data_IF_027760062215
#
_entry.id   IF_027760062215
#
_cell.length_a   1.000
_cell.length_b   1.000
_cell.length_c   1.000
_cell.angle_alpha   90.00
_cell.angle_beta   90.00
_cell.angle_gamma   90.00
#
_symmetry.space_group_name_H-M   'P 1'
#
loop_
_entity.id
_entity.type
_entity.pdbx_description
1 polymer ?
#
# COMPACT_ATOMS: atom_id res chain seq x y z
N UNK A 1 -12.39 21.65 -5.25
CA UNK A 1 -10.66 21.13 -5.69
C UNK A 1 -10.58 20.21 -7.10
N UNK A 2 -9.73 19.97 -7.63
CA UNK A 2 -9.42 19.26 -8.89
C UNK A 2 -10.05 17.76 -8.76
N UNK A 3 -9.61 17.13 -7.46
CA UNK A 3 -10.40 15.85 -7.18
C UNK A 3 -11.90 15.39 -7.34
N UNK A 4 -12.72 16.70 -7.47
CA UNK A 4 -14.12 16.52 -7.66
C UNK A 4 -14.40 16.75 -8.67
N UNK A 5 -13.69 16.53 -9.72
CA UNK A 5 -13.85 16.17 -11.34
C UNK A 5 -14.16 14.89 -11.38
N UNK A 6 -13.35 14.24 -10.60
CA UNK A 6 -13.18 12.65 -10.90
C UNK A 6 -14.33 11.97 -9.76
N UNK A 7 -15.02 12.44 -9.02
CA UNK A 7 -15.84 11.91 -8.51
C UNK A 7 -16.86 10.75 -8.88
N UNK A 8 -17.17 10.85 -9.53
CA UNK A 8 -18.51 10.40 -10.69
C UNK A 8 -17.33 8.85 -10.84
N UNK A 9 -16.45 9.18 -11.43
CA UNK A 9 -15.55 8.18 -11.92
C UNK A 9 -15.08 7.00 -11.08
N UNK A 10 -14.71 7.81 -9.21
CA UNK A 10 -14.21 7.22 -8.35
C UNK A 10 -15.06 6.12 -7.73
N UNK A 11 -16.23 6.96 -7.39
CA UNK A 11 -17.22 6.52 -7.09
C UNK A 11 -18.57 5.44 -7.33
N UNK A 12 -18.12 4.78 -9.20
CA UNK A 12 -18.43 3.96 -9.85
C UNK A 12 -17.92 2.92 -9.63
N UNK A 13 -18.67 1.54 -9.45
CA UNK A 13 -18.38 0.22 -9.38
C UNK A 13 -18.07 -0.60 -10.25
N UNK A 14 -18.41 0.07 -11.65
CA UNK A 14 -18.20 -0.26 -12.92
C UNK A 14 -17.04 -0.36 -13.43
N UNK A 15 -16.25 0.77 -13.13
CA UNK A 15 -14.82 1.30 -13.13
C UNK A 15 -14.04 0.05 -12.37
N UNK A 16 -13.08 -0.81 -12.41
CA UNK A 16 -12.65 -1.30 -11.18
C UNK A 16 -11.17 -1.02 -11.41
N UNK A 17 -10.68 -0.47 -10.14
CA UNK A 17 -9.53 0.11 -9.71
C UNK A 17 -8.17 -0.90 -9.12
N UNK A 18 -7.57 -1.00 -9.37
CA UNK A 18 -6.21 -1.66 -8.91
C UNK A 18 -5.54 -0.43 -7.76
N UNK A 19 -4.99 -0.62 -6.98
CA UNK A 19 -4.24 0.15 -5.60
C UNK A 19 -2.99 -0.64 -5.49
N UNK A 20 -1.83 0.56 -5.05
CA UNK A 20 -1.16 -0.50 -3.72
C UNK A 20 -1.34 0.24 -2.83
N UNK A 21 -1.33 -0.75 -1.82
CA UNK A 21 -1.70 -0.06 -0.16
C UNK A 21 -3.69 1.44 -0.24
N UNK A 22 -4.49 0.30 -0.66
CA UNK A 22 -5.54 1.53 -1.35
C UNK A 22 -6.52 1.24 0.00
N UNK A 23 -6.00 1.21 1.42
CA UNK A 23 -6.73 1.79 2.45
C UNK A 23 -5.91 3.27 2.61
N UNK A 24 -5.07 3.53 2.61
CA UNK A 24 -4.07 4.78 2.49
C UNK A 24 -5.28 6.09 1.80
N UNK A 25 -4.74 5.70 0.64
CA UNK A 25 -5.23 6.31 -0.78
C UNK A 25 -7.30 6.64 -0.02
N UNK A 26 -7.86 5.28 0.23
CA UNK A 26 -9.57 5.38 0.43
C UNK A 26 -9.68 6.62 1.44
N UNK A 27 -8.98 6.11 2.67
CA UNK A 27 -9.30 7.38 3.69
C UNK A 27 -8.88 8.33 3.07
N UNK A 28 -8.03 9.30 2.51
CA UNK A 28 -7.47 10.23 1.99
C UNK A 28 -9.12 10.56 1.11
N UNK A 29 -9.21 10.09 0.27
CA UNK A 29 -10.37 10.16 -0.72
C UNK A 29 -11.49 10.48 -0.19
N UNK A 30 -11.62 9.37 0.76
CA UNK A 30 -13.11 9.57 1.73
C UNK A 30 -12.96 11.06 2.45
N UNK A 31 -12.06 12.00 3.22
CA UNK A 31 -11.71 12.54 3.60
C UNK A 31 -12.21 14.12 2.99
N UNK A 32 -11.67 13.90 1.62
CA UNK A 32 -12.45 14.88 0.34
C UNK A 32 -13.65 14.77 -0.49
N UNK A 33 -14.33 14.01 0.88
CA UNK A 33 -15.76 13.81 0.10
C UNK A 33 -15.76 12.91 -0.70
N UNK A 34 -15.24 11.54 -1.08
CA UNK A 34 -14.70 11.02 -2.32
C UNK A 34 -15.14 9.34 -1.90
N UNK A 35 -16.49 8.56 -2.09
CA UNK A 35 -16.60 7.19 -1.74
C UNK A 35 -15.61 6.24 -2.76
N UNK A 36 -14.28 6.29 -2.15
CA UNK A 36 -13.59 5.28 -4.05
C UNK A 36 -14.49 3.69 -3.43
N UNK A 37 -15.35 3.56 -4.99
CA UNK A 37 -15.42 2.12 -5.13
C UNK A 37 -15.00 1.33 -6.80
N UNK A 38 -15.86 0.07 -6.32
CA UNK A 38 -14.61 -0.37 -7.91
C UNK A 38 -14.08 -1.13 -7.46
N UNK A 39 -13.54 -1.34 -6.12
CA UNK A 39 -12.11 -2.43 -5.58
C UNK A 39 -12.14 -3.31 -6.65
N UNK A 40 -10.92 -3.46 -7.24
CA UNK A 40 -10.44 -4.50 -8.36
C UNK A 40 -9.52 -5.28 -7.54
N UNK A 41 -8.71 -4.59 -6.21
CA UNK A 41 -7.59 -5.09 -6.02
C UNK A 41 -6.37 -4.40 -5.60
N UNK A 42 -5.50 -5.18 -4.88
CA UNK A 42 -3.88 -4.46 -3.78
C UNK A 42 -3.24 -5.38 -4.70
N UNK A 43 -2.10 -4.51 -4.63
CA UNK A 43 -0.98 -5.74 -5.43
C UNK A 43 -0.27 -5.57 -4.14
N UNK A 44 0.05 -4.71 -2.96
CA UNK A 44 0.68 -5.30 -1.37
C UNK A 44 0.01 -6.21 -0.89
N UNK A 45 -1.46 -6.52 -1.03
CA UNK A 45 -1.97 -7.98 -0.60
C UNK A 45 -2.06 -9.34 -1.26
N UNK A 46 -2.05 -8.79 -2.85
CA UNK A 46 -1.69 -10.08 -4.05
C UNK A 46 -0.24 -10.58 -3.80
N UNK A 47 0.46 -9.37 -3.02
CA UNK A 47 2.42 -9.59 -2.79
C UNK A 47 2.72 -10.56 -1.77
N UNK A 48 2.07 -10.42 -0.59
CA UNK A 48 1.28 -11.20 0.62
C UNK A 48 0.64 -12.54 0.27
N UNK A 49 -0.04 -12.40 -0.32
CA UNK A 49 -0.70 -14.00 -0.65
C UNK A 49 0.43 -14.48 -1.81
N UNK A 50 1.24 -13.89 -2.30
CA UNK A 50 2.35 -14.74 -3.41
C UNK A 50 3.42 -15.58 -2.57
N UNK A 51 3.96 -14.27 -1.79
CA UNK A 51 5.40 -14.97 -1.20
C UNK A 51 5.13 -13.82 0.52
N UNK A 52 4.92 -14.26 1.77
CA UNK A 52 4.82 -14.27 2.68
C UNK A 52 6.32 -13.79 3.66
N UNK A 53 6.85 -14.70 2.51
CA UNK A 53 8.35 -14.52 3.55
C UNK A 53 9.06 -13.17 3.64
N UNK A 54 8.42 -11.98 2.36
CA UNK A 54 9.21 -11.34 2.16
C UNK A 54 8.39 -10.05 3.60
N UNK A 55 8.14 -10.42 4.16
CA UNK A 55 7.97 -9.52 5.28
C UNK A 55 9.15 -8.96 6.35
N UNK A 56 9.57 -7.89 6.36
CA UNK A 56 10.33 -7.08 7.10
C UNK A 56 10.14 -7.26 8.57
N UNK A 57 8.76 -7.17 8.47
CA UNK A 57 8.73 -7.31 10.52
C UNK A 57 9.29 -8.31 10.87
N UNK A 58 9.08 -9.24 10.23
CA UNK A 58 9.49 -10.96 10.58
C UNK A 58 11.32 -11.39 10.38
N UNK A 59 11.60 -10.08 10.13
CA UNK A 59 13.44 -10.39 9.86
C UNK A 59 13.55 -11.26 8.45
N UNK A 60 12.66 -11.23 7.58
CA UNK A 60 12.30 -11.24 6.04
C UNK A 60 12.42 -11.16 4.86
N UNK A 61 12.20 -11.38 4.34
CA UNK A 61 12.72 -10.33 2.73
C UNK A 61 12.42 -8.78 2.52
N UNK A 62 12.65 -8.22 1.20
CA UNK A 62 12.88 -6.60 0.88
C UNK A 62 11.28 -6.48 0.95
N UNK A 63 10.52 -7.10 1.59
CA UNK A 63 9.36 -6.05 2.07
C UNK A 63 8.22 -6.27 0.70
N UNK A 64 7.06 -5.40 0.84
CA UNK A 64 5.54 -5.20 0.15
C UNK A 64 5.64 -3.48 -0.47
N UNK A 65 6.39 -3.29 -0.13
CA UNK A 65 6.41 -1.52 -1.35
C UNK A 65 6.39 -1.75 -2.33
N UNK A 66 5.88 -0.61 -2.73
CA UNK A 66 5.96 -0.31 -4.19
C UNK A 66 7.51 -0.58 -4.95
N UNK A 67 8.66 0.37 -4.16
CA UNK A 67 9.65 0.26 -4.70
C UNK A 67 10.54 -1.01 -4.36
N UNK A 68 9.93 -2.35 -3.40
CA UNK A 68 10.60 -2.99 -3.38
C UNK A 68 10.18 -4.39 -4.35
N UNK A 69 9.05 -4.38 -5.08
CA UNK A 69 8.34 -5.06 -5.73
C UNK A 69 8.69 -4.51 -7.05
N UNK A 70 8.65 -3.23 -7.73
CA UNK A 70 8.46 -2.81 -8.84
C UNK A 70 10.13 -3.00 -9.14
N UNK A 71 11.52 -2.60 -8.25
CA UNK A 71 12.81 -3.08 -8.20
C UNK A 71 12.80 -4.68 -8.15
N UNK A 72 12.10 -5.61 -7.74
CA UNK A 72 12.48 -7.04 -7.99
C UNK A 72 12.99 -7.84 -8.87
N UNK A 73 14.32 -8.57 -9.14
CA UNK A 73 15.05 -9.50 -10.45
C UNK A 73 14.00 -9.83 -10.62
N UNK A 74 13.30 -10.70 -10.20
CA UNK A 74 12.89 -12.24 -10.31
C UNK A 74 10.89 -11.50 -11.05
N UNK A 75 10.53 -10.73 -10.37
CA UNK A 75 9.23 -9.97 -11.01
C UNK A 75 9.53 -9.74 -12.15
N UNK A 76 10.55 -8.35 -12.20
CA UNK A 76 11.77 -7.63 -13.28
C UNK A 76 12.56 -7.55 -13.48
N UNK A 77 12.73 -8.80 -14.23
CA UNK A 77 14.54 -9.02 -15.07
C UNK A 77 14.59 -7.65 -15.75
N UNK A 78 15.96 -7.63 -15.95
CA UNK A 78 16.41 -6.47 -16.48
C UNK A 78 15.63 -5.87 -17.96
N UNK A 79 15.30 -6.96 -18.59
CA UNK A 79 14.61 -6.91 -19.91
C UNK A 79 13.35 -6.43 -20.45
N UNK A 80 12.88 -6.83 -18.72
CA UNK A 80 11.11 -6.78 -18.52
C UNK A 80 10.60 -5.27 -18.96
N UNK A 81 9.42 -4.94 -19.86
CA UNK A 81 9.14 -3.71 -19.95
C UNK A 81 8.43 -2.90 -18.49
N UNK A 82 8.63 -3.82 -17.48
CA UNK A 82 8.08 -2.97 -16.37
C UNK A 82 9.11 -2.21 -15.75
N UNK A 83 10.68 -3.17 -15.58
CA UNK A 83 11.68 -2.51 -14.74
C UNK A 83 12.14 -1.38 -14.65
N UNK A 84 12.18 -0.60 -16.41
CA UNK A 84 11.97 1.26 -16.13
C UNK A 84 11.12 2.09 -15.32
N UNK A 85 9.94 1.12 -14.92
CA UNK A 85 9.21 2.02 -13.91
C UNK A 85 9.22 1.79 -12.50
N UNK A 86 10.38 1.21 -12.91
CA UNK A 86 10.77 0.91 -10.90
C UNK A 86 10.36 2.54 -9.99
N UNK A 87 9.94 2.11 -9.32
CA UNK A 87 9.60 3.25 -8.11
C UNK A 87 10.99 3.84 -7.71
N UNK A 88 11.04 5.28 -7.46
CA UNK A 88 12.10 5.24 -6.51
C UNK A 88 11.74 6.51 -5.74
N UNK A 89 12.10 5.97 -4.28
CA UNK A 89 11.53 6.97 -3.35
C UNK A 89 11.93 8.49 -3.30
N UNK A 90 10.81 8.94 -2.79
CA UNK A 90 10.50 10.38 -2.68
C UNK A 90 12.03 11.15 -1.91
N UNK A 91 12.57 10.44 -1.30
CA UNK A 91 13.74 11.21 -0.26
C UNK A 91 14.96 11.02 -1.69
N UNK A 92 14.93 9.93 -2.45
CA UNK A 92 16.03 10.03 -3.37
C UNK A 92 15.74 11.33 -4.57
N UNK A 93 14.42 11.57 -4.47
CA UNK A 93 14.29 12.03 -5.65
C UNK A 93 14.16 13.67 -5.38
N UNK A 94 13.52 14.19 -3.92
CA UNK A 94 13.16 15.33 -3.90
C UNK A 94 13.80 16.01 -2.26
N UNK A 95 14.90 15.01 -2.22
CA UNK A 95 15.64 15.14 -0.27
C UNK A 95 17.01 16.38 -0.75
N UNK A 96 16.88 17.53 -0.12
CA UNK A 96 17.59 18.58 0.10
C UNK A 96 18.74 18.03 1.44
N UNK A 97 19.84 18.28 1.20
CA UNK A 97 20.78 18.42 2.06
C UNK A 97 20.59 19.21 3.45
N UNK A 98 20.42 18.96 3.98
CA UNK A 98 20.21 19.55 5.67
C UNK A 98 21.45 20.58 5.45
N UNK A 99 21.17 21.97 5.50
CA UNK A 99 22.51 22.65 6.69
C UNK A 99 23.06 22.58 7.62
N UNK A 100 24.31 22.04 7.97
CA UNK A 100 24.91 22.15 9.21
C UNK A 100 25.37 23.08 9.91
N UNK A 101 25.59 22.96 11.52
CA UNK A 101 25.37 24.58 12.36
C UNK A 101 26.74 25.36 11.20
N UNK A 102 27.64 24.87 10.72
CA UNK A 102 28.77 25.51 10.26
C UNK A 102 28.33 25.83 8.63
N UNK A 103 26.82 25.63 8.44
CA UNK A 103 26.61 26.20 6.95
C UNK A 103 27.29 24.99 5.90
N UNK A 104 27.82 24.08 5.84
CA UNK A 104 28.40 23.06 5.31
C UNK A 104 26.79 21.80 5.28
N UNK A 105 27.21 21.39 3.77
CA UNK A 105 26.04 20.34 3.58
C UNK A 105 25.96 18.75 4.19
N UNK A 106 25.17 18.56 4.83
CA UNK A 106 25.04 17.14 5.95
C UNK A 106 24.69 16.16 4.83
N UNK A 107 25.04 15.03 5.32
CA UNK A 107 24.56 13.63 4.53
C UNK A 107 23.19 13.38 4.67
N UNK A 108 23.02 13.82 5.90
CA UNK A 108 20.99 13.75 6.24
C UNK A 108 19.81 14.44 4.82
N UNK A 109 19.55 13.97 3.96
CA UNK A 109 18.38 14.59 3.32
C UNK A 109 17.50 14.95 4.26
N UNK A 110 16.53 15.70 4.32
CA UNK A 110 15.09 16.02 4.38
C UNK A 110 14.57 16.45 2.96
N UNK A 111 13.31 16.01 3.15
CA UNK A 111 12.21 15.78 2.56
C UNK A 111 11.15 17.64 2.78
N UNK A 112 11.82 18.34 1.70
CA UNK A 112 10.75 19.60 1.76
C UNK A 112 9.14 18.89 2.21
N UNK A 113 8.16 20.40 2.80
CA UNK A 113 7.35 20.24 2.53
C UNK A 113 6.76 19.90 0.94
N UNK A 114 5.44 18.83 1.20
CA UNK A 114 4.79 18.22 -0.35
C UNK A 114 4.01 19.07 -0.58
N UNK A 115 3.54 20.41 -0.01
CA UNK A 115 3.10 21.82 -0.69
C UNK A 115 3.90 22.33 -1.41
N UNK A 116 4.98 22.48 -1.22
CA UNK A 116 6.88 23.49 -1.03
C UNK A 116 6.97 22.65 -3.08
N UNK A 117 6.61 21.35 -3.10
CA UNK A 117 7.53 20.29 -3.44
C UNK A 117 6.05 20.69 -5.38
N UNK A 118 4.91 20.57 -4.57
CA UNK A 118 3.73 20.62 -5.89
C UNK A 118 3.99 21.78 -6.49
N UNK A 119 4.54 23.28 -5.69
CA UNK A 119 4.06 24.23 -6.68
C UNK A 119 5.40 24.89 -6.80
N UNK A 120 6.75 24.45 -6.26
CA UNK A 120 8.17 25.24 -6.94
C UNK A 120 8.24 24.25 -8.61
N UNK A 121 8.38 25.37 -9.45
CA UNK A 121 8.36 25.04 -10.62
C UNK A 121 9.77 24.49 -11.03
N UNK A 122 10.87 24.43 -10.20
CA UNK A 122 11.53 23.30 -10.61
C UNK A 122 11.64 21.75 -10.10
N UNK A 123 10.67 21.97 -9.34
CA UNK A 123 10.57 19.89 -9.11
C UNK A 123 8.90 19.64 -9.49
N UNK A 124 8.20 20.61 -9.87
CA UNK A 124 7.01 20.16 -10.49
C UNK A 124 6.51 19.17 -11.19
N UNK A 125 7.24 19.51 -12.30
CA UNK A 125 7.27 18.65 -13.25
C UNK A 125 8.06 16.92 -13.04
N UNK A 126 8.84 17.15 -12.36
CA UNK A 126 9.51 15.84 -11.62
C UNK A 126 8.24 15.16 -10.42
N UNK A 127 7.49 15.98 -9.83
CA UNK A 127 6.66 15.52 -9.26
C UNK A 127 5.60 14.76 -9.63
N UNK A 128 5.12 15.54 -10.94
CA UNK A 128 4.11 14.69 -11.90
C UNK A 128 4.80 13.75 -12.40
N UNK A 129 5.55 13.72 -12.75
CA UNK A 129 6.09 12.07 -13.44
C UNK A 129 6.09 11.36 -12.61
N UNK A 130 6.86 11.78 -10.90
CA UNK A 130 6.77 10.48 -9.92
C UNK A 130 5.81 9.99 -9.39
N UNK A 131 4.48 11.13 -9.90
CA UNK A 131 3.46 10.33 -9.13
C UNK A 131 2.62 9.79 -10.83
N UNK A 132 2.87 9.82 -11.48
CA UNK A 132 2.10 9.37 -12.57
C UNK A 132 3.53 7.27 -12.87
N UNK A 133 4.60 7.97 -12.76
CA UNK A 133 5.23 6.43 -12.84
C UNK A 133 4.53 5.62 -11.84
N UNK A 134 4.17 6.19 -10.36
CA UNK A 134 3.81 5.16 -9.41
C UNK A 134 2.44 4.37 -10.20
N UNK A 135 1.37 4.58 -10.76
CA UNK A 135 0.48 4.44 -11.00
C UNK A 135 0.33 3.08 -12.36
N UNK A 136 1.64 3.71 -13.16
CA UNK A 136 2.28 2.48 -13.85
C UNK A 136 3.04 1.66 -13.44
N UNK A 137 3.65 1.94 -12.40
CA UNK A 137 5.01 0.65 -11.64
C UNK A 137 3.45 -0.27 -10.94
N UNK A 138 2.71 0.43 -10.43
CA UNK A 138 1.40 -0.10 -9.43
C UNK A 138 0.77 -1.51 -10.83
N UNK A 139 0.60 -0.80 -11.65
CA UNK A 139 -0.22 -1.70 -12.63
C UNK A 139 0.46 -2.58 -13.24
N UNK A 140 1.88 -2.53 -13.41
CA UNK A 140 3.23 -3.83 -13.48
C UNK A 140 3.23 -4.98 -12.39
N UNK A 141 3.86 -4.21 -11.44
CA UNK A 141 3.84 -5.05 -10.41
C UNK A 141 2.37 -6.07 -10.43
N UNK A 142 0.95 -5.39 -10.71
CA UNK A 142 -0.60 -6.21 -10.86
C UNK A 142 -0.39 -7.27 -11.66
N UNK A 143 0.44 -6.91 -12.85
CA UNK A 143 0.49 -7.69 -13.83
C UNK A 143 1.54 -9.40 -13.38
N UNK A 144 2.36 -8.50 -12.83
CA UNK A 144 3.74 -10.04 -12.42
C UNK A 144 2.67 -11.02 -11.42
N UNK A 145 2.65 -10.59 -10.67
CA UNK A 145 1.75 -11.13 -9.30
C UNK A 145 1.05 -11.87 -9.27
N UNK A 146 -0.38 -11.42 -10.38
CA UNK A 146 -1.15 -11.76 -10.69
C UNK A 146 -0.85 -13.37 -11.48
N UNK A 147 0.14 -13.01 -12.53
CA UNK A 147 0.84 -14.07 -13.09
C UNK A 147 1.11 -14.96 -12.24
N UNK A 148 2.04 -14.82 -11.14
CA UNK A 148 2.45 -15.46 -9.82
C UNK A 148 1.15 -16.86 -9.56
N UNK A 149 0.10 -15.41 -8.89
CA UNK A 149 -0.81 -16.66 -8.31
C UNK A 149 -1.74 -17.04 -8.74
N UNK A 150 -1.38 -17.17 -10.47
CA UNK A 150 -2.27 -18.11 -11.36
C UNK A 150 -1.62 -19.34 -11.51
N UNK A 151 -0.03 -19.62 -11.37
CA UNK A 151 0.84 -20.71 -11.18
C UNK A 151 0.47 -21.44 -10.30
N UNK A 152 0.46 -20.41 -8.79
CA UNK A 152 -0.15 -21.11 -7.39
C UNK A 152 -1.34 -21.82 -7.35
N UNK A 153 -1.39 -23.56 -7.34
CA UNK A 153 -2.26 -24.04 -7.36
C UNK A 153 -3.38 -23.48 -6.14
N UNK A 154 -4.42 -23.44 -5.88
CA UNK A 154 -5.36 -23.14 -4.95
C UNK A 154 -5.98 -24.86 -4.09
N UNK A 155 -5.28 -25.29 -3.22
CA UNK A 155 -5.71 -26.73 -3.02
C UNK A 155 -6.68 -26.39 -1.32
N UNK A 156 -7.93 -26.95 -0.94
CA UNK A 156 -8.81 -27.09 0.22
C UNK A 156 -8.81 -28.64 0.26
N UNK A 157 -7.96 -29.40 1.83
CA UNK A 157 -8.61 -30.75 1.69
C UNK A 157 -10.06 -30.91 1.48
N UNK A 158 -10.02 -32.22 1.18
CA UNK A 158 -11.10 -32.44 1.08
C UNK A 158 -12.57 -31.91 0.35
N UNK A 159 -12.13 -30.91 -0.34
CA UNK A 159 -12.84 -30.23 -1.39
C UNK A 159 -12.49 -29.69 -2.94
N UNK A 160 -13.28 -30.22 -3.88
CA UNK A 160 -12.73 -29.96 -4.86
C UNK A 160 -13.30 -28.81 -5.43
N UNK A 161 -12.55 -27.58 -5.69
CA UNK A 161 -12.70 -26.44 -6.43
C UNK A 161 -13.25 -26.25 -7.86
N UNK A 162 -13.06 -27.57 -8.69
CA UNK A 162 -13.05 -27.06 -10.20
C UNK A 162 -14.68 -26.48 -10.83
N UNK A 163 -15.81 -27.60 -10.14
CA UNK A 163 -16.87 -26.96 -10.64
C UNK A 163 -17.42 -25.38 -10.39
N UNK A 164 -16.45 -24.50 -10.07
CA UNK A 164 -16.39 -22.98 -9.74
C UNK A 164 -15.78 -22.26 -10.32
N UNK A 165 -14.54 -23.00 -9.87
CA UNK A 165 -12.77 -21.85 -10.36
C UNK A 165 -12.49 -22.65 -11.75
N UNK A 166 -13.03 -23.85 -12.27
CA UNK A 166 -12.30 -24.41 -13.60
C UNK A 166 -11.41 -25.63 -13.38
N UNK A 167 -10.86 -26.40 -13.97
CA UNK A 167 -9.49 -27.03 -13.93
C UNK A 167 -8.73 -26.77 -12.98
N UNK A 168 -8.63 -26.36 -12.91
CA UNK A 168 -7.13 -25.66 -12.40
C UNK A 168 -7.07 -24.05 -11.70
N UNK A 169 -7.84 -24.38 -10.18
CA UNK A 169 -8.20 -23.52 -9.10
C UNK A 169 -6.90 -22.89 -8.55
N UNK A 170 -6.62 -21.61 -8.75
CA UNK A 170 -5.05 -21.18 -8.24
C UNK A 170 -5.76 -19.91 -7.41
N UNK A 171 -4.17 -19.80 -6.93
CA UNK A 171 -3.96 -18.24 -6.02
C UNK A 171 -4.86 -17.06 -5.98
N UNK A 172 -5.25 -17.13 -7.35
CA UNK A 172 -5.66 -15.60 -7.91
C UNK A 172 -7.11 -15.49 -7.67
N UNK A 173 -7.87 -16.67 -7.94
CA UNK A 173 -9.15 -17.10 -7.66
C UNK A 173 -9.39 -17.43 -6.33
N UNK A 174 -8.49 -17.76 -5.18
CA UNK A 174 -8.56 -17.71 -4.31
C UNK A 174 -8.70 -15.79 -3.83
N UNK A 175 -7.98 -15.09 -3.85
CA UNK A 175 -7.73 -13.55 -4.05
C UNK A 175 -8.77 -12.82 -4.32
N UNK A 176 -9.37 -13.30 -5.25
CA UNK A 176 -10.89 -12.84 -6.10
C UNK A 176 -12.38 -13.09 -5.39
N UNK A 177 -12.13 -14.00 -4.63
CA UNK A 177 -13.22 -14.35 -3.61
C UNK A 177 -13.17 -14.26 -2.04
N UNK A 178 -11.94 -13.91 -1.71
CA UNK A 178 -11.54 -13.51 -0.33
C UNK A 178 -11.56 -11.93 -0.36
N UNK A 179 -9.93 -12.21 -0.40
CA UNK A 179 -9.18 -11.05 -0.13
C UNK A 179 -9.69 -9.80 -0.61
N UNK A 180 -9.86 -9.70 -1.59
CA UNK A 180 -10.43 -8.72 -2.27
C UNK A 180 -11.77 -7.79 -1.65
N UNK A 181 -12.66 -8.46 -1.22
CA UNK A 181 -13.18 -7.83 -0.89
C UNK A 181 -13.49 -7.44 0.70
N UNK A 182 -12.57 -8.32 1.50
CA UNK A 182 -12.27 -8.33 3.05
C UNK A 182 -11.22 -7.02 2.98
N UNK A 183 -10.47 -6.98 1.96
CA UNK A 183 -9.38 -5.41 1.59
C UNK A 183 -10.35 -4.77 1.54
N UNK A 184 -11.67 -4.44 1.03
CA UNK A 184 -12.27 -3.23 1.07
C UNK A 184 -13.41 -3.07 2.39
N UNK A 185 -13.71 -4.41 3.10
CA UNK A 185 -14.05 -4.57 4.41
C UNK A 185 -13.21 -3.77 5.27
N UNK A 186 -11.92 -3.87 5.28
CA UNK A 186 -10.54 -3.37 6.48
C UNK A 186 -10.82 -2.21 6.25
N UNK A 187 -11.12 -1.47 5.26
CA UNK A 187 -11.00 -0.08 5.26
C UNK A 187 -12.30 0.39 6.41
N UNK A 188 -13.34 -0.44 6.05
CA UNK A 188 -14.61 0.56 6.31
C UNK A 188 -14.33 0.19 7.91
N UNK A 189 -14.07 -1.10 8.54
CA UNK A 189 -13.81 -1.12 9.99
C UNK A 189 -12.84 -0.18 10.76
N UNK A 190 -11.23 0.00 9.50
CA UNK A 190 -10.29 1.02 10.38
C UNK A 190 -11.14 2.40 10.32
N UNK A 191 -11.63 3.05 9.42
CA UNK A 191 -12.69 4.12 9.60
C UNK A 191 -13.51 4.38 10.87
N UNK A 192 -14.26 3.19 10.62
CA UNK A 192 -15.62 3.28 12.08
C UNK A 192 -14.83 2.78 13.20
N UNK A 193 -13.64 2.61 13.37
CA UNK A 193 -12.46 2.74 14.65
C UNK A 193 -13.61 1.81 16.07
N UNK A 194 -12.69 1.92 17.21
CA UNK A 194 -13.18 1.35 18.19
C UNK A 194 -13.41 2.51 19.37
N UNK A 195 -14.41 2.87 19.69
CA UNK A 195 -14.78 3.32 21.23
C UNK A 195 -13.97 3.02 22.03
N UNK A 196 -13.33 3.54 23.21
CA UNK A 196 -12.93 3.39 24.36
C UNK A 196 -13.01 4.55 25.54
N UNK A 197 -13.67 3.89 26.39
CA UNK A 197 -13.80 4.57 27.87
C UNK A 197 -12.32 5.72 28.25
N UNK A 198 -11.53 6.51 27.41
CA UNK A 198 -10.29 7.41 27.88
C UNK A 198 -10.51 8.14 29.27
N UNK A 199 -12.02 8.27 29.57
CA UNK A 199 -12.16 8.92 30.80
C UNK A 199 -11.92 8.24 32.20
N UNK A 200 -12.68 7.11 32.60
CA UNK A 200 -13.16 6.22 33.38
C UNK A 200 -12.31 5.07 33.49
N UNK A 201 -12.05 3.91 32.58
CA UNK A 201 -11.82 2.98 32.77
C UNK A 201 -9.90 2.53 32.35
N UNK A 202 -9.93 3.91 31.27
CA UNK A 202 -8.52 3.32 30.47
C UNK A 202 -7.24 4.27 31.76
N UNK A 203 -7.97 5.35 32.58
CA UNK A 203 -7.53 5.99 33.51
C UNK A 203 -7.51 5.56 34.84
N UNK A 204 -8.09 4.35 34.99
CA UNK A 204 -7.76 3.27 36.42
C UNK A 204 -7.25 2.05 36.05
N UNK A 205 -7.13 2.16 34.68
CA UNK A 205 -6.14 0.77 34.36
C UNK A 205 -4.45 1.51 34.33
N UNK A 206 -4.21 2.81 33.99
CA UNK A 206 -2.83 3.00 33.73
C UNK A 206 -2.28 3.55 35.16
N UNK A 207 -3.22 3.66 36.10
CA UNK A 207 -3.02 3.99 37.59
C UNK A 207 -2.49 2.73 38.24
N UNK A 208 -3.22 1.94 38.20
CA UNK A 208 -3.10 0.48 38.70
C UNK A 208 -1.84 -0.28 38.33
N UNK A 209 -1.61 -0.12 36.67
CA UNK A 209 -0.53 -0.22 36.05
C UNK A 209 1.12 0.90 36.94
N UNK A 210 0.84 1.85 36.70
CA UNK A 210 1.98 2.60 37.43
C UNK A 210 2.65 2.00 38.58
N UNK A 211 1.39 1.68 39.78
CA UNK A 211 1.39 0.88 41.29
C UNK A 211 1.97 -0.15 41.15
N UNK A 212 1.75 -1.24 39.93
CA UNK A 212 2.24 -2.12 40.32
C UNK A 212 3.53 -2.30 40.07
N UNK A 213 4.01 -1.42 38.63
CA UNK A 213 5.69 -1.03 38.74
C UNK A 213 6.29 -0.75 40.02
N UNK A 214 5.53 0.20 40.43
CA UNK A 214 6.27 0.66 41.51
C UNK A 214 6.69 -0.42 42.73
N UNK A 215 5.92 -1.04 42.99
CA UNK A 215 5.69 -2.48 43.36
C UNK A 215 6.62 -3.43 43.00
N UNK A 216 7.25 -3.91 42.21
CA UNK A 216 8.38 -4.78 41.57
C UNK A 216 9.43 -4.07 41.68
N UNK A 217 9.63 -2.63 41.19
CA UNK A 217 10.99 -1.63 41.45
C UNK A 217 11.31 -1.74 42.96
#
# INVERSE_FOLDING_TARGET
GVLQHFKAWFENDAYKKIWHNYGFDRHVMHNEGIDCRGFGGDTMHMARLWDSSRDKATGGGDGYSLEALSSDDYLFPADSPGKKFAKISMKELFGVAKLKKDGGESKIKELPDMRVLQNDPSTREKWIEYSARDAVATWWVREKIVNELKKMPWIVADVSLTAKYGPKPNMYDFYMCYLKDFGELLTDMERNGIKLDTQVHLKQAEQAARQERQRME
#
